data_IF_122635231134
#
_entry.id   IF_122635231134
#
_cell.length_a   1.000
_cell.length_b   1.000
_cell.length_c   1.000
_cell.angle_alpha   90.00
_cell.angle_beta   90.00
_cell.angle_gamma   90.00
#
_symmetry.space_group_name_H-M   'P 1'
#
loop_
_entity.id
_entity.type
_entity.pdbx_description
1 polymer ?
#
# COMPACT_ATOMS: atom_id res chain seq x y z
N UNK A 1 -22.96 4.81 15.54
CA UNK A 1 -21.52 4.33 15.82
C UNK A 1 -21.17 3.37 16.88
N UNK A 2 -21.51 3.01 17.89
CA UNK A 2 -20.93 2.21 18.95
C UNK A 2 -22.08 0.94 18.31
N UNK A 3 -22.82 0.64 17.83
CA UNK A 3 -23.87 -0.25 17.18
C UNK A 3 -23.46 0.01 15.70
N UNK A 4 -23.22 0.89 14.71
CA UNK A 4 -22.56 0.04 14.07
C UNK A 4 -21.05 -0.38 13.74
N UNK A 5 -20.28 -0.21 14.80
CA UNK A 5 -19.03 -0.92 15.15
C UNK A 5 -19.57 -2.21 15.90
N UNK A 6 -20.39 -2.72 16.46
CA UNK A 6 -20.70 -3.56 16.63
C UNK A 6 -20.83 -5.01 15.90
N UNK A 7 -21.42 -4.17 14.72
CA UNK A 7 -22.23 -5.12 13.41
C UNK A 7 -20.91 -5.47 12.48
N UNK A 8 -19.90 -4.32 12.45
CA UNK A 8 -18.91 -4.19 11.67
C UNK A 8 -17.55 -4.91 12.31
N UNK A 9 -17.36 -5.08 13.81
CA UNK A 9 -16.95 -6.50 14.30
C UNK A 9 -16.83 -7.73 14.16
N UNK A 10 -18.40 -7.73 14.56
CA UNK A 10 -18.84 -8.98 13.64
C UNK A 10 -19.04 -9.54 12.31
N UNK A 11 -19.04 -8.77 11.35
CA UNK A 11 -18.38 -8.93 9.89
C UNK A 11 -17.26 -8.85 9.94
N UNK A 12 -16.23 -8.76 10.66
CA UNK A 12 -14.89 -8.78 10.60
C UNK A 12 -14.12 -10.03 11.37
N UNK A 13 -14.93 -11.27 12.22
CA UNK A 13 -14.53 -12.07 13.08
C UNK A 13 -15.22 -13.23 11.88
N UNK A 14 -14.96 -14.42 11.16
CA UNK A 14 -15.48 -15.22 10.89
C UNK A 14 -15.47 -16.08 11.95
N UNK A 15 -16.62 -17.37 11.71
CA UNK A 15 -17.08 -17.96 12.60
C UNK A 15 -15.74 -18.75 13.76
N UNK A 16 -15.41 -19.05 14.85
CA UNK A 16 -14.84 -19.76 15.55
C UNK A 16 -14.76 -21.36 14.75
N UNK A 17 -13.87 -21.61 13.92
CA UNK A 17 -13.89 -23.39 14.10
C UNK A 17 -13.28 -23.91 15.90
N UNK A 18 -13.59 -25.00 16.29
CA UNK A 18 -13.33 -25.83 17.81
C UNK A 18 -11.94 -26.04 17.66
N UNK A 19 -11.17 -25.71 18.18
CA UNK A 19 -9.76 -26.04 18.86
C UNK A 19 -9.12 -27.43 18.49
N UNK A 20 -7.62 -27.68 18.38
CA UNK A 20 -7.03 -28.17 18.15
C UNK A 20 -5.72 -27.99 19.31
N UNK A 21 -5.63 -27.97 20.42
CA UNK A 21 -4.15 -27.80 20.83
C UNK A 21 -3.02 -28.42 20.36
N UNK A 22 -1.85 -27.65 20.53
CA UNK A 22 -0.23 -28.07 20.95
C UNK A 22 0.56 -27.29 21.49
N UNK A 23 1.73 -27.63 21.58
CA UNK A 23 2.01 -27.14 22.89
C UNK A 23 3.36 -26.22 22.88
N UNK A 24 3.54 -25.88 23.43
CA UNK A 24 4.24 -24.13 24.49
C UNK A 24 5.64 -24.54 24.16
N UNK A 25 6.49 -23.72 23.06
CA UNK A 25 7.75 -24.18 23.53
C UNK A 25 8.18 -22.72 24.19
N UNK A 26 9.50 -23.37 25.11
CA UNK A 26 10.13 -22.78 25.74
C UNK A 26 11.40 -21.67 25.34
N UNK A 27 11.95 -20.41 26.09
CA UNK A 27 12.77 -19.57 25.49
C UNK A 27 13.77 -20.33 25.91
N UNK A 28 14.85 -19.97 24.55
CA UNK A 28 16.16 -20.34 23.82
C UNK A 28 17.12 -18.87 24.28
N UNK A 29 18.24 -18.56 25.36
CA UNK A 29 18.94 -17.69 25.87
C UNK A 29 19.63 -17.20 24.20
N UNK A 30 20.02 -16.10 24.07
CA UNK A 30 20.59 -14.98 23.43
C UNK A 30 21.95 -14.97 23.98
N UNK A 31 22.93 -15.53 22.94
CA UNK A 31 24.34 -15.29 22.64
C UNK A 31 25.33 -14.66 21.90
N UNK A 32 25.41 -13.75 22.18
CA UNK A 32 26.24 -12.33 21.54
C UNK A 32 27.52 -13.08 20.88
N UNK A 33 27.40 -12.57 19.53
CA UNK A 33 29.08 -13.21 18.84
C UNK A 33 29.51 -11.45 18.18
N UNK A 34 30.05 -11.03 18.47
CA UNK A 34 31.05 -9.64 17.85
C UNK A 34 32.01 -9.84 16.75
N UNK A 35 32.16 -8.73 15.91
CA UNK A 35 33.10 -8.30 15.56
C UNK A 35 34.43 -9.33 14.58
N UNK A 36 34.44 -8.82 12.87
CA UNK A 36 35.50 -8.15 12.67
C UNK A 36 35.04 -7.81 11.76
N UNK A 37 34.96 -6.33 11.05
CA UNK A 37 35.30 -6.03 9.55
C UNK A 37 36.71 -5.71 9.35
N UNK A 38 37.85 -6.37 8.13
CA UNK A 38 38.64 -5.89 7.89
C UNK A 38 38.66 -5.59 6.28
N UNK A 39 38.78 -4.70 6.02
CA UNK A 39 39.38 -4.27 4.46
C UNK A 39 41.00 -4.46 4.29
N UNK A 40 41.04 -4.96 3.65
CA UNK A 40 42.53 -4.57 2.50
C UNK A 40 43.29 -5.53 1.37
N UNK A 41 43.10 -5.33 0.43
CA UNK A 41 43.69 -5.78 -0.94
C UNK A 41 45.13 -5.36 -1.13
N UNK A 42 46.41 -5.59 -1.88
CA UNK A 42 46.38 -7.01 -2.14
C UNK A 42 48.03 -7.72 -2.40
N UNK A 43 48.20 -9.09 -2.30
CA UNK A 43 49.22 -9.29 -3.15
C UNK A 43 49.78 -11.13 -2.56
N UNK A 44 50.09 -11.49 -3.77
CA UNK A 44 51.29 -12.99 -4.17
C UNK A 44 50.43 -13.94 -3.41
N UNK A 45 50.89 -14.97 -4.58
CA UNK A 45 50.49 -16.55 -4.07
C UNK A 45 49.26 -17.50 -4.78
N UNK A 46 49.70 -18.48 -6.04
CA UNK A 46 48.82 -19.58 -6.12
C UNK A 46 49.25 -20.44 -5.34
N UNK A 47 48.01 -20.90 -3.90
CA UNK A 47 48.16 -22.09 -3.43
C UNK A 47 47.17 -23.03 -3.71
N UNK A 48 47.16 -24.92 -4.60
CA UNK A 48 46.35 -25.82 -5.17
C UNK A 48 46.13 -26.32 -4.21
N UNK A 49 44.66 -26.00 -3.79
CA UNK A 49 43.93 -27.04 -2.44
C UNK A 49 43.23 -28.47 -3.18
N UNK A 50 43.63 -29.15 -2.98
CA UNK A 50 43.06 -30.83 -3.86
C UNK A 50 41.52 -30.53 -3.15
N UNK A 51 40.73 -31.41 -3.56
CA UNK A 51 39.05 -31.94 -3.23
C UNK A 51 39.89 -32.83 -2.11
N UNK A 52 39.09 -33.08 -0.96
CA UNK A 52 39.11 -33.85 -0.20
C UNK A 52 37.33 -34.78 -0.01
N UNK A 53 37.25 -35.83 -0.31
CA UNK A 53 35.92 -36.50 -1.08
C UNK A 53 34.77 -36.76 0.87
N UNK A 54 33.91 -36.03 0.66
CA UNK A 54 33.10 -36.52 1.80
C UNK A 54 32.01 -37.93 1.12
N UNK A 55 32.27 -38.95 1.58
CA UNK A 55 31.31 -40.01 1.20
C UNK A 55 29.94 -40.01 1.47
N UNK A 56 28.64 -40.58 0.80
CA UNK A 56 27.61 -40.95 0.53
C UNK A 56 27.52 -41.94 1.42
N UNK A 57 26.61 -41.95 2.51
CA UNK A 57 25.99 -42.76 3.11
C UNK A 57 24.44 -43.01 2.30
N UNK A 58 24.62 -44.15 1.49
CA UNK A 58 23.21 -44.58 0.74
C UNK A 58 22.40 -45.69 1.73
N UNK A 59 21.21 -44.76 2.41
CA UNK A 59 20.20 -45.18 2.16
C UNK A 59 18.93 -44.61 3.32
N UNK A 60 18.48 -43.97 2.62
CA UNK A 60 16.90 -43.52 3.12
C UNK A 60 15.63 -43.19 2.24
N UNK A 61 14.50 -44.18 2.58
CA UNK A 61 13.32 -44.79 1.94
C UNK A 61 12.61 -42.99 1.72
N UNK A 62 12.45 -43.33 0.08
CA UNK A 62 11.26 -42.55 -0.21
C UNK A 62 10.07 -42.62 0.16
N UNK A 63 9.93 -41.24 1.35
CA UNK A 63 8.44 -40.63 1.50
C UNK A 63 8.52 -39.49 0.73
N UNK A 64 7.46 -39.83 -0.43
CA UNK A 64 6.47 -38.75 -0.71
C UNK A 64 6.60 -37.71 -0.09
N UNK A 65 6.94 -36.75 -0.50
CA UNK A 65 6.82 -35.34 0.27
C UNK A 65 5.47 -34.85 -0.18
N UNK A 66 3.55 -35.27 -0.46
CA UNK A 66 2.86 -34.76 -0.60
C UNK A 66 3.27 -33.21 -0.02
N UNK A 67 2.93 -32.52 -0.91
CA UNK A 67 3.13 -30.36 -1.13
C UNK A 67 1.76 -30.34 -0.82
N UNK A 68 1.10 -30.30 0.60
CA UNK A 68 0.05 -29.88 0.61
C UNK A 68 -0.21 -28.57 0.91
N UNK A 69 -0.80 -27.74 0.13
CA UNK A 69 -1.16 -26.76 0.22
C UNK A 69 -0.26 -25.37 1.31
N UNK A 70 0.17 -24.86 1.01
CA UNK A 70 0.16 -23.20 1.42
C UNK A 70 -1.03 -22.40 0.69
N UNK A 71 -1.85 -22.67 1.23
CA UNK A 71 -2.72 -21.44 1.86
C UNK A 71 -2.66 -20.71 2.65
N UNK A 72 -1.73 -19.43 2.51
CA UNK A 72 -1.78 -18.35 2.57
C UNK A 72 -2.74 -17.79 4.07
N UNK A 73 -3.26 -18.65 5.13
CA UNK A 73 -3.93 -18.29 5.87
C UNK A 73 -3.89 -17.07 6.19
N UNK A 74 -4.96 -16.44 6.47
CA UNK A 74 -5.49 -15.22 6.83
C UNK A 74 -5.08 -15.11 8.32
N UNK A 75 -3.82 -14.39 8.62
CA UNK A 75 -3.12 -13.85 10.17
C UNK A 75 -4.36 -13.96 10.94
N UNK A 76 -5.14 -14.00 12.03
CA UNK A 76 -6.43 -13.49 12.92
C UNK A 76 -5.38 -12.68 13.55
N UNK A 77 -5.48 -11.75 13.07
CA UNK A 77 -5.64 -10.32 13.73
C UNK A 77 -5.74 -10.00 15.01
N UNK A 78 -5.00 -10.27 15.93
CA UNK A 78 -5.58 -10.18 17.59
C UNK A 78 -5.80 -8.57 17.65
N UNK A 79 -7.04 -8.70 18.59
CA UNK A 79 -7.94 -7.50 18.64
C UNK A 79 -7.11 -6.32 19.10
N UNK A 80 -6.86 -5.62 18.84
CA UNK A 80 -6.03 -4.13 19.42
C UNK A 80 -6.69 -3.75 20.67
N UNK A 81 -5.84 -3.43 21.52
CA UNK A 81 -6.84 -3.06 22.95
C UNK A 81 -7.32 -1.78 22.59
N UNK A 82 -8.66 -1.01 23.66
CA UNK A 82 -9.14 -0.09 23.64
C UNK A 82 -7.97 1.02 24.57
N UNK A 83 -7.56 1.73 24.17
CA UNK A 83 -7.03 3.01 24.38
C UNK A 83 -7.48 4.56 25.03
N UNK A 84 -7.00 4.82 26.28
CA UNK A 84 -7.48 6.30 26.91
C UNK A 84 -7.72 7.46 25.94
N UNK A 85 -8.40 8.33 26.39
CA UNK A 85 -9.22 9.81 25.65
C UNK A 85 -7.05 10.21 25.63
N UNK A 86 -6.55 10.40 26.82
CA UNK A 86 -4.88 11.09 26.74
C UNK A 86 -4.72 10.81 25.81
N UNK A 87 -4.18 9.25 25.79
CA UNK A 87 -3.18 8.04 24.86
C UNK A 87 -3.99 8.70 23.05
N UNK A 88 -5.22 9.07 22.91
CA UNK A 88 -5.66 9.18 21.48
C UNK A 88 -5.32 10.79 21.30
N UNK A 89 -5.60 11.28 21.96
CA UNK A 89 -4.72 12.78 21.94
C UNK A 89 -3.56 13.32 21.43
N UNK A 90 -2.73 12.26 22.32
CA UNK A 90 -1.48 11.75 21.98
C UNK A 90 -1.10 11.43 20.49
N UNK A 91 -1.57 10.78 20.32
CA UNK A 91 -1.83 10.03 18.70
C UNK A 91 -2.03 11.18 17.38
N UNK A 92 -3.00 11.81 17.65
CA UNK A 92 -3.72 12.74 17.37
C UNK A 92 -2.48 13.89 16.93
N UNK A 93 -2.04 14.33 17.90
CA UNK A 93 -0.93 15.50 18.08
C UNK A 93 0.12 15.10 17.01
N UNK A 94 0.81 13.24 17.64
CA UNK A 94 1.87 13.01 16.87
C UNK A 94 1.52 12.64 14.94
N UNK A 95 0.21 12.71 14.77
CA UNK A 95 -0.17 12.51 13.53
C UNK A 95 -0.19 13.73 12.93
N UNK A 96 -0.29 15.27 13.58
CA UNK A 96 -0.44 16.22 12.88
C UNK A 96 1.20 16.85 12.67
N UNK A 97 1.80 16.78 13.42
CA UNK A 97 3.20 16.76 13.86
C UNK A 97 3.75 16.19 12.81
N UNK A 98 3.64 15.13 12.04
CA UNK A 98 3.94 14.59 11.04
C UNK A 98 3.59 14.88 9.87
N UNK A 99 2.37 14.88 9.55
CA UNK A 99 1.80 15.86 8.36
C UNK A 99 2.25 16.85 8.38
N UNK A 100 2.52 17.91 8.93
CA UNK A 100 3.39 19.47 9.15
C UNK A 100 4.72 19.15 8.59
N UNK A 101 5.51 18.34 9.44
CA UNK A 101 6.70 17.81 8.93
C UNK A 101 7.01 17.45 7.19
N UNK A 102 6.56 16.48 7.11
CA UNK A 102 6.16 15.82 5.65
C UNK A 102 5.51 16.95 4.90
N UNK A 103 4.75 17.75 4.81
CA UNK A 103 3.64 18.79 4.03
C UNK A 103 5.08 19.19 3.02
N UNK A 104 5.93 19.60 3.42
CA UNK A 104 7.03 20.09 2.52
C UNK A 104 8.60 19.41 2.01
N UNK A 105 8.05 18.23 2.07
CA UNK A 105 8.91 17.22 2.44
C UNK A 105 9.32 17.03 0.25
N UNK A 106 10.09 16.25 0.09
CA UNK A 106 10.36 15.06 -1.69
C UNK A 106 9.51 14.26 -1.44
N UNK A 107 9.15 13.64 -0.13
CA UNK A 107 8.34 12.24 0.07
C UNK A 107 7.14 12.53 -0.45
N UNK A 108 6.25 13.79 -0.11
CA UNK A 108 5.01 14.28 -0.70
C UNK A 108 4.98 14.91 -1.66
N UNK A 109 5.56 15.58 -2.08
CA UNK A 109 5.68 16.50 -3.39
C UNK A 109 6.58 15.97 -4.37
N UNK A 110 7.26 14.74 -4.38
CA UNK A 110 7.51 13.66 -5.66
C UNK A 110 5.94 12.61 -5.94
N UNK A 111 5.46 12.24 -4.83
CA UNK A 111 4.01 11.59 -4.86
C UNK A 111 3.34 12.82 -6.02
N UNK A 112 2.88 13.86 -4.88
CA UNK A 112 2.10 14.68 -4.98
C UNK A 112 2.18 15.07 -6.71
N UNK A 113 3.34 15.63 -7.47
CA UNK A 113 3.65 15.59 -8.57
C UNK A 113 3.43 14.10 -9.91
N UNK A 114 4.15 13.39 -9.72
CA UNK A 114 3.59 12.00 -10.19
C UNK A 114 2.07 12.31 -10.32
N UNK A 115 0.88 12.05 -9.34
CA UNK A 115 -0.21 12.23 -9.23
C UNK A 115 -0.91 13.21 -10.12
N UNK A 116 -0.69 14.32 -10.52
CA UNK A 116 -0.99 15.78 -10.81
C UNK A 116 -0.19 15.05 -12.39
N UNK A 117 0.53 14.63 -12.57
CA UNK A 117 1.25 14.43 -14.23
C UNK A 117 0.53 12.99 -14.93
N UNK A 118 -0.14 11.89 -14.00
CA UNK A 118 -0.72 11.14 -14.29
C UNK A 118 -2.72 11.25 -14.22
N UNK A 119 -2.99 12.35 -13.44
CA UNK A 119 -4.55 12.50 -13.99
C UNK A 119 -4.66 13.34 -14.58
N UNK A 120 -3.57 14.59 -14.97
CA UNK A 120 -3.61 15.87 -15.72
C UNK A 120 -4.24 16.72 -15.14
N UNK A 121 -3.88 16.67 -13.42
CA UNK A 121 -4.89 18.05 -12.93
C UNK A 121 -4.32 19.34 -13.03
N UNK A 122 -2.83 19.63 -13.31
CA UNK A 122 -2.73 21.15 -14.02
C UNK A 122 -3.61 21.33 -15.68
N UNK A 123 -4.11 20.26 -16.04
CA UNK A 123 -4.56 20.56 -17.41
C UNK A 123 -6.13 21.60 -17.17
N UNK A 124 -6.30 23.02 -17.48
CA UNK A 124 -7.16 23.35 -17.04
C UNK A 124 -7.64 23.12 -18.59
N UNK A 125 -8.93 22.51 -18.91
CA UNK A 125 -9.55 21.73 -19.95
C UNK A 125 -9.86 22.81 -20.55
N UNK A 126 -9.71 24.04 -21.35
CA UNK A 126 -10.17 25.35 -22.37
C UNK A 126 -10.75 24.33 -23.02
N UNK A 127 -12.18 23.88 -22.62
CA UNK A 127 -12.96 23.91 -24.12
C UNK A 127 -13.22 24.97 -24.84
N UNK A 128 -12.33 25.37 -25.60
CA UNK A 128 -12.75 26.14 -26.28
C UNK A 128 -13.25 25.56 -27.97
N UNK A 129 -14.62 24.38 -27.80
CA UNK A 129 -15.23 25.03 -29.03
C UNK A 129 -16.10 25.85 -29.61
N UNK A 130 -15.66 26.58 -29.94
CA UNK A 130 -16.25 27.96 -30.64
C UNK A 130 -17.59 26.84 -31.26
N UNK A 131 -18.49 27.39 -31.50
CA UNK A 131 -19.51 26.98 -32.74
C UNK A 131 -20.09 26.18 -32.04
N UNK A 132 -21.44 26.23 -31.44
CA UNK A 132 -23.45 26.18 -31.43
C UNK A 132 -23.76 26.53 -30.36
N UNK A 133 -24.56 27.90 -30.49
CA UNK A 133 -25.36 28.35 -29.30
C UNK A 133 -26.19 26.73 -28.74
N UNK A 134 -26.37 26.75 -27.64
CA UNK A 134 -26.56 25.36 -27.23
C UNK A 134 -26.13 25.56 -25.77
N UNK A 135 -27.52 25.51 -24.77
CA UNK A 135 -27.39 25.39 -23.01
C UNK A 135 -26.14 24.55 -22.64
N UNK A 136 -24.89 24.91 -22.43
CA UNK A 136 -23.98 24.61 -21.76
C UNK A 136 -24.03 24.39 -20.29
N UNK A 137 -24.51 23.53 -19.82
CA UNK A 137 -24.66 22.29 -18.57
C UNK A 137 -23.07 22.33 -18.90
N UNK A 138 -22.05 23.47 -18.12
CA UNK A 138 -20.62 22.72 -17.60
C UNK A 138 -20.97 22.02 -16.64
N UNK A 139 -20.91 20.32 -16.68
CA UNK A 139 -20.70 19.54 -15.82
C UNK A 139 -19.48 19.83 -15.46
N UNK A 140 -19.50 20.23 -14.17
CA UNK A 140 -18.23 20.69 -12.97
C UNK A 140 -17.50 19.06 -12.63
N UNK A 141 -17.36 18.57 -13.60
CA UNK A 141 -16.62 16.90 -12.91
C UNK A 141 -15.99 17.44 -12.06
N UNK A 142 -15.84 16.72 -10.97
CA UNK A 142 -14.30 16.83 -9.92
C UNK A 142 -14.02 16.12 -10.28
N UNK A 143 -12.69 16.49 -10.72
CA UNK A 143 -11.33 15.57 -11.23
C UNK A 143 -10.46 15.18 -9.61
N UNK A 144 -10.76 15.35 -8.91
CA UNK A 144 -10.29 15.28 -7.48
C UNK A 144 -10.41 13.60 -7.36
N UNK A 145 -8.95 13.25 -7.15
CA UNK A 145 -8.49 11.84 -6.86
C UNK A 145 -9.08 11.51 -5.70
N UNK A 146 -9.98 10.23 -6.00
CA UNK A 146 -9.99 9.95 -4.36
C UNK A 146 -8.99 9.08 -3.94
N UNK A 147 -8.44 9.62 -2.54
CA UNK A 147 -7.52 8.33 -1.89
C UNK A 147 -8.02 7.30 -0.81
N UNK A 148 -7.70 6.23 -1.31
CA UNK A 148 -8.21 5.16 -0.72
C UNK A 148 -6.70 4.32 0.11
N UNK A 149 -6.85 4.22 1.24
CA UNK A 149 -5.75 3.56 2.15
C UNK A 149 -6.08 2.53 2.70
N UNK A 150 -5.11 1.27 2.21
CA UNK A 150 -5.01 -0.01 2.62
C UNK A 150 -4.03 -0.39 3.63
N UNK A 151 -4.35 -1.19 4.22
CA UNK A 151 -3.19 -1.88 5.38
C UNK A 151 -2.18 -1.19 5.88
N UNK A 152 -2.61 0.26 6.44
CA UNK A 152 -2.04 0.80 7.30
C UNK A 152 -1.62 0.81 8.79
N UNK A 153 -2.31 -0.62 9.65
CA UNK A 153 -2.39 -0.93 10.53
C UNK A 153 -2.70 -0.14 11.66
N UNK A 154 -3.09 -0.76 12.59
CA UNK A 154 -3.62 0.17 14.08
C UNK A 154 -2.50 1.24 15.00
N UNK A 155 -3.06 2.24 14.81
CA UNK A 155 -2.49 3.64 14.86
C UNK A 155 -2.23 3.69 16.24
N UNK A 156 -3.28 2.56 17.16
CA UNK A 156 -2.96 2.49 18.73
C UNK A 156 -1.60 1.59 18.77
N UNK A 157 -1.65 0.92 18.19
CA UNK A 157 -0.47 -0.37 18.18
C UNK A 157 0.94 0.15 17.67
N UNK A 158 0.70 0.55 16.11
CA UNK A 158 1.77 0.94 15.23
C UNK A 158 2.40 2.22 15.13
N UNK A 159 4.03 2.40 15.44
CA UNK A 159 4.33 3.83 15.24
C UNK A 159 4.36 3.98 13.68
N UNK A 160 4.72 2.90 12.77
CA UNK A 160 4.54 3.07 11.48
C UNK A 160 3.32 3.73 10.68
N UNK A 161 2.08 3.00 11.26
CA UNK A 161 0.59 3.18 11.14
C UNK A 161 0.54 4.58 11.23
N UNK A 162 0.79 5.25 12.65
CA UNK A 162 1.14 6.94 13.05
C UNK A 162 1.65 7.50 11.71
N UNK A 163 3.09 7.44 11.51
CA UNK A 163 3.62 7.53 10.47
C UNK A 163 2.66 7.80 8.83
N UNK A 164 2.65 6.88 8.23
CA UNK A 164 2.29 6.54 7.12
C UNK A 164 0.77 7.38 7.31
N UNK A 165 -0.10 7.19 8.47
CA UNK A 165 -1.11 8.10 8.45
C UNK A 165 -0.81 9.71 8.76
N UNK A 166 0.06 9.78 9.12
CA UNK A 166 0.71 11.14 8.75
C UNK A 166 0.85 12.08 7.41
N UNK A 167 1.44 10.64 6.47
CA UNK A 167 1.88 10.78 5.11
C UNK A 167 0.26 11.30 4.30
N UNK A 168 -0.46 10.06 4.34
CA UNK A 168 -1.61 10.35 4.14
C UNK A 168 -2.51 11.87 4.05
N UNK A 169 -2.78 12.15 5.66
CA UNK A 169 -3.13 13.45 5.98
C UNK A 169 -2.23 14.40 5.17
N UNK A 170 -0.92 14.76 4.98
CA UNK A 170 -0.56 15.37 4.28
C UNK A 170 -0.70 15.81 2.64
N UNK A 171 -0.95 14.21 2.19
CA UNK A 171 -0.84 14.46 0.92
C UNK A 171 -2.01 14.66 0.36
N UNK A 172 -3.51 14.22 1.18
CA UNK A 172 -5.15 14.89 1.00
C UNK A 172 -5.14 16.32 1.32
N UNK A 173 -4.57 17.02 2.46
CA UNK A 173 -4.72 18.62 2.37
C UNK A 173 -3.49 19.27 1.10
N UNK A 174 -2.34 18.60 0.75
CA UNK A 174 -2.36 19.14 -0.02
C UNK A 174 -2.63 19.43 -2.39
N UNK A 175 -3.29 18.22 -1.90
CA UNK A 175 -4.51 17.43 -3.07
C UNK A 175 -5.25 18.47 -3.12
N UNK A 176 -6.26 18.94 -1.72
CA UNK A 176 -7.32 19.93 -1.70
C UNK A 176 -6.66 21.36 -1.73
N UNK A 177 -5.49 21.76 -1.63
CA UNK A 177 -4.70 22.76 -1.65
C UNK A 177 -4.71 23.31 -3.17
N UNK A 178 -3.93 22.19 -3.73
CA UNK A 178 -3.99 22.68 -5.52
C UNK A 178 -4.96 22.68 -6.02
N UNK A 179 -6.09 22.02 -5.98
CA UNK A 179 -7.62 22.20 -6.31
C UNK A 179 -8.09 23.13 -6.12
N UNK A 180 -8.29 23.83 -5.26
CA UNK A 180 -8.48 25.14 -4.60
C UNK A 180 -7.81 26.27 -5.34
N UNK A 181 -6.74 26.31 -5.57
CA UNK A 181 -5.73 27.27 -6.07
C UNK A 181 -6.46 27.22 -7.73
N UNK A 182 -7.04 26.20 -8.21
CA UNK A 182 -6.95 25.94 -9.36
C UNK A 182 -8.33 26.42 -9.89
N UNK A 183 -9.30 26.42 -9.17
CA UNK A 183 -10.46 26.54 -9.39
C UNK A 183 -10.96 27.97 -8.96
N UNK A 184 -10.05 29.06 -8.51
CA UNK A 184 -10.29 30.43 -8.12
C UNK A 184 -10.77 30.21 -6.70
N UNK A 185 -10.91 31.89 -6.55
CA UNK A 185 -11.48 31.84 -5.01
C UNK A 185 -12.94 31.74 -5.14
N UNK A 186 -13.84 30.70 -6.31
CA UNK A 186 -15.09 31.16 -6.77
C UNK A 186 -16.45 30.43 -5.50
N UNK A 187 -15.42 29.17 -4.90
CA UNK A 187 -15.95 28.22 -4.51
C UNK A 187 -16.21 28.66 -2.70
N UNK A 188 -15.75 29.69 -2.03
CA UNK A 188 -16.30 30.20 -0.87
C UNK A 188 -17.78 30.41 -0.74
N UNK A 189 -18.54 29.10 -1.37
CA UNK A 189 -19.83 29.11 -0.28
C UNK A 189 -19.97 28.12 0.58
N UNK A 190 -19.88 28.22 1.93
CA UNK A 190 -20.14 27.67 2.94
C UNK A 190 -21.35 26.74 2.75
N UNK A 191 -21.33 25.85 2.30
CA UNK A 191 -22.68 24.56 2.80
C UNK A 191 -21.94 23.31 3.53
N UNK A 192 -22.38 23.80 4.47
CA UNK A 192 -21.63 23.15 5.75
C UNK A 192 -21.85 21.86 6.31
N UNK A 193 -22.53 21.11 5.18
CA UNK A 193 -23.78 19.94 5.49
C UNK A 193 -23.20 18.50 4.54
N UNK A 194 -22.08 18.53 3.85
CA UNK A 194 -21.49 16.98 3.32
C UNK A 194 -19.88 17.82 2.88
N UNK A 195 -19.18 17.25 4.27
CA UNK A 195 -18.23 16.52 4.27
C UNK A 195 -17.77 15.60 2.95
N UNK A 196 -16.78 16.00 2.09
CA UNK A 196 -16.92 14.92 1.20
C UNK A 196 -15.09 14.21 1.49
N UNK A 197 -15.61 13.56 2.09
CA UNK A 197 -14.18 12.64 2.45
C UNK A 197 -13.65 12.22 1.23
N UNK A 198 -12.37 12.79 0.69
CA UNK A 198 -11.07 12.45 -0.58
C UNK A 198 -11.32 11.68 0.19
N UNK A 199 -10.90 10.86 1.34
CA UNK A 199 -10.15 9.55 1.57
C UNK A 199 -10.58 9.15 2.67
N UNK A 200 -10.86 7.65 2.12
CA UNK A 200 -11.26 6.38 2.88
C UNK A 200 -10.23 5.99 3.44
N UNK A 201 -10.11 5.08 4.71
CA UNK A 201 -9.13 3.99 4.67
C UNK A 201 -9.86 2.91 5.60
N UNK A 202 -8.94 1.20 4.99
CA UNK A 202 -9.97 -0.02 6.31
C UNK A 202 -8.31 -0.58 6.25
N UNK A 203 -7.95 -0.89 7.24
CA UNK A 203 -6.82 -2.35 7.98
C UNK A 203 -7.94 -3.49 8.79
N UNK A 204 -8.09 -4.00 8.53
CA UNK A 204 -8.50 -5.45 10.03
C UNK A 204 -7.96 -5.17 10.91
N UNK A 205 -6.60 -4.68 11.50
CA UNK A 205 -6.19 -4.26 12.47
C UNK A 205 -6.91 -3.49 13.16
N UNK A 206 -7.19 -2.18 12.30
CA UNK A 206 -7.92 -1.15 12.96
C UNK A 206 -9.16 -1.52 14.05
N UNK A 207 -9.10 -0.22 15.05
CA UNK A 207 -10.22 -0.64 16.52
C UNK A 207 -11.19 0.68 16.04
N UNK A 208 -11.57 1.02 17.50
CA UNK A 208 -12.94 1.89 17.54
C UNK A 208 -11.78 3.14 17.67
N UNK A 209 -10.66 3.22 18.20
CA UNK A 209 -9.59 3.99 18.56
C UNK A 209 -9.39 4.67 17.24
N UNK A 210 -8.71 4.08 16.64
CA UNK A 210 -8.34 4.33 15.10
C UNK A 210 -9.10 4.68 14.12
N UNK A 211 -10.72 4.92 14.37
CA UNK A 211 -11.80 5.21 13.92
C UNK A 211 -11.91 6.83 14.15
N UNK A 212 -12.50 7.21 15.49
CA UNK A 212 -11.85 8.20 16.19
C UNK A 212 -10.47 9.30 15.46
N UNK A 213 -9.65 8.61 15.31
CA UNK A 213 -8.43 8.72 14.87
C UNK A 213 -8.69 9.71 13.57
N UNK A 214 -9.05 8.80 12.81
CA UNK A 214 -9.11 8.59 11.32
C UNK A 214 -10.16 9.81 10.75
N UNK A 215 -11.33 9.72 11.93
CA UNK A 215 -13.12 11.02 11.66
C UNK A 215 -12.23 12.41 12.39
N UNK A 216 -11.25 12.08 13.19
CA UNK A 216 -10.82 13.96 13.39
C UNK A 216 -9.63 14.49 12.19
N UNK A 217 -9.34 13.26 11.71
CA UNK A 217 -8.30 13.60 10.51
C UNK A 217 -9.55 14.19 9.19
N UNK A 218 -10.90 14.16 9.31
CA UNK A 218 -11.51 14.04 8.10
C UNK A 218 -11.49 12.68 6.91
N UNK A 219 -11.17 11.33 7.36
CA UNK A 219 -10.54 10.59 7.10
C UNK A 219 -12.48 9.52 7.19
N UNK A 220 -12.35 8.63 6.33
CA UNK A 220 -13.91 7.86 6.12
C UNK A 220 -13.16 6.67 6.10
N UNK A 221 -14.04 5.56 7.24
CA UNK A 221 -13.74 4.59 7.66
C UNK A 221 -14.56 3.64 6.65
N UNK A 222 -13.94 2.39 5.54
CA UNK A 222 -14.77 1.71 5.09
C UNK A 222 -14.90 0.50 5.86
N UNK A 223 -16.45 0.37 5.91
CA UNK A 223 -16.71 -0.55 7.42
C UNK A 223 -16.92 -1.95 6.39
N UNK A 224 -16.46 -2.14 5.50
CA UNK A 224 -16.63 -3.86 5.02
C UNK A 224 -14.71 -4.32 4.47
N UNK A 225 -14.55 -5.50 4.53
CA UNK A 225 -12.96 -5.59 3.98
C UNK A 225 -13.38 -5.79 2.29
N UNK A 226 -12.89 -4.90 1.54
CA UNK A 226 -13.09 -5.08 0.56
C UNK A 226 -11.62 -5.77 -0.32
N UNK A 227 -11.08 -6.13 0.40
CA UNK A 227 -9.88 -7.41 0.11
C UNK A 227 -9.27 -6.76 -0.63
N UNK A 228 -8.77 -5.92 -1.13
CA UNK A 228 -8.36 -4.65 -2.58
C UNK A 228 -8.60 -4.70 -3.61
N UNK A 229 -10.68 -5.60 -3.17
CA UNK A 229 -11.19 -5.66 -4.66
C UNK A 229 -12.03 -4.43 -5.34
N UNK A 230 -11.58 -3.24 -4.79
CA UNK A 230 -11.95 -2.04 -5.32
C UNK A 230 -11.92 -1.40 -6.78
N UNK A 231 -13.23 -1.54 -7.28
CA UNK A 231 -13.19 -1.06 -8.70
C UNK A 231 -13.18 0.07 -9.03
N UNK A 232 -12.47 0.94 -9.93
CA UNK A 232 -12.26 2.44 -9.96
C UNK A 232 -12.91 2.40 -10.90
N UNK A 233 -14.01 3.71 -10.93
CA UNK A 233 -14.67 4.47 -11.80
C UNK A 233 -14.02 5.83 -12.64
N UNK A 234 -13.22 6.56 -11.18
CA UNK A 234 -12.47 7.76 -11.40
C UNK A 234 -11.56 7.80 -10.97
N UNK A 235 -10.75 9.08 -11.06
CA UNK A 235 -9.08 9.12 -10.22
C UNK A 235 -9.00 8.79 -9.09
N UNK A 236 -8.70 7.44 -8.65
CA UNK A 236 -8.37 7.14 -7.65
C UNK A 236 -6.45 6.89 -6.92
N UNK A 237 -6.16 6.96 -6.12
CA UNK A 237 -5.09 6.62 -5.07
C UNK A 237 -5.24 5.77 -4.27
N UNK A 238 -4.23 4.13 -4.55
CA UNK A 238 -4.67 3.84 -3.45
C UNK A 238 -3.00 3.99 -2.68
N UNK A 239 -3.16 3.98 -1.29
CA UNK A 239 -2.00 4.61 -0.54
C UNK A 239 -2.20 3.26 0.54
N UNK A 240 -0.95 2.56 -0.01
CA UNK A 240 -0.71 0.91 0.09
C UNK A 240 0.72 0.47 0.86
N UNK A 241 1.34 1.19 1.79
CA UNK A 241 2.51 1.23 2.26
C UNK A 241 2.48 -0.25 3.10
N UNK A 242 3.73 -1.10 2.92
CA UNK A 242 4.04 -2.33 3.62
C UNK A 242 2.55 -3.45 3.45
N UNK A 243 1.91 -3.33 2.35
CA UNK A 243 1.08 -4.38 2.48
C UNK A 243 1.64 -5.32 2.20
N UNK A 244 0.65 -6.51 2.03
CA UNK A 244 0.60 -7.83 1.73
C UNK A 244 0.13 -7.80 0.15
N UNK A 245 0.90 -8.81 -0.50
CA UNK A 245 1.58 -9.11 -2.09
C UNK A 245 -0.26 -9.12 -2.42
N UNK A 246 -0.52 -9.87 -1.89
CA UNK A 246 -2.50 -10.64 -2.57
C UNK A 246 -3.20 -9.27 -2.24
N UNK A 247 -2.84 -7.99 -1.41
CA UNK A 247 -4.04 -6.78 -1.75
C UNK A 247 -3.35 -6.16 -2.50
N UNK A 248 -2.09 -5.77 -3.57
CA UNK A 248 -1.93 -5.28 -4.66
C UNK A 248 -2.28 -6.37 -6.04
N UNK A 249 -2.07 -7.81 -5.82
CA UNK A 249 -2.54 -8.32 -6.69
C UNK A 249 -4.37 -8.28 -6.87
N UNK A 250 -5.43 -8.07 -6.07
CA UNK A 250 -6.56 -7.81 -6.19
C UNK A 250 -6.77 -6.44 -6.50
N UNK A 251 -6.00 -5.27 -6.57
CA UNK A 251 -6.11 -3.97 -6.82
C UNK A 251 -5.82 -4.14 -8.08
N UNK A 252 -4.69 -5.14 -8.93
CA UNK A 252 -4.39 -4.65 -10.02
C UNK A 252 -5.38 -5.61 -10.95
N UNK A 253 -5.54 -6.45 -10.90
CA UNK A 253 -6.56 -7.81 -11.47
C UNK A 253 -7.75 -7.35 -11.87
N UNK A 254 -8.67 -6.28 -10.34
CA UNK A 254 -9.70 -6.02 -10.54
C UNK A 254 -9.97 -5.00 -11.28
N UNK A 255 -8.94 -4.17 -11.38
CA UNK A 255 -8.69 -2.78 -11.91
C UNK A 255 -8.01 -2.71 -13.61
N UNK A 256 -7.35 -4.26 -14.16
CA UNK A 256 -6.77 -4.91 -15.18
C UNK A 256 -7.68 -4.45 -16.44
N UNK A 257 -7.26 -3.50 -17.58
CA UNK A 257 -7.70 -3.34 -18.39
C UNK A 257 -7.89 -1.15 -18.68
N UNK A 258 -9.22 -1.08 -19.48
CA UNK A 258 -9.24 0.91 -19.27
C UNK A 258 -9.14 1.30 -18.12
N UNK A 259 -9.67 0.82 -17.09
CA UNK A 259 -9.78 1.19 -15.60
C UNK A 259 -8.95 1.63 -14.68
N UNK A 260 -7.51 0.63 -15.48
CA UNK A 260 -6.23 0.92 -15.12
C UNK A 260 -5.78 2.29 -14.80
N UNK A 261 -6.19 2.65 -15.79
CA UNK A 261 -5.91 4.86 -16.01
C UNK A 261 -5.82 5.44 -14.84
N UNK A 262 -6.83 5.32 -14.49
CA UNK A 262 -7.52 5.68 -13.52
C UNK A 262 -6.99 5.63 -12.25
N UNK A 263 -5.85 4.75 -11.77
CA UNK A 263 -5.35 4.68 -10.65
C UNK A 263 -3.89 4.80 -10.51
N UNK A 264 -3.41 5.39 -9.25
CA UNK A 264 -2.18 5.22 -8.93
C UNK A 264 -2.25 4.50 -7.55
N UNK A 265 -0.88 3.52 -7.95
CA UNK A 265 -0.27 3.14 -6.14
C UNK A 265 0.72 3.69 -5.93
N UNK A 266 0.49 4.27 -4.76
CA UNK A 266 1.70 4.53 -3.10
C UNK A 266 1.92 3.36 -2.38
N UNK A 267 2.86 2.70 -2.55
CA UNK A 267 3.00 1.61 -2.16
C UNK A 267 4.16 0.65 -2.07
N UNK A 268 4.39 -0.81 -1.80
CA UNK A 268 5.53 -1.22 -2.20
C UNK A 268 6.56 -1.22 -3.70
N UNK A 269 7.91 -1.05 -3.40
CA UNK A 269 8.53 -1.47 -4.66
C UNK A 269 7.79 -2.80 -5.24
N UNK A 270 7.47 -2.38 -6.69
CA UNK A 270 7.04 -3.94 -7.18
C UNK A 270 8.57 -4.53 -7.75
N UNK A 271 9.41 -3.46 -8.08
CA UNK A 271 10.63 -4.26 -8.17
C UNK A 271 11.57 -5.00 -7.14
N UNK A 272 11.35 -4.41 -5.76
CA UNK A 272 12.25 -4.87 -4.84
C UNK A 272 11.50 -6.62 -4.17
N UNK A 273 10.13 -6.94 -5.07
CA UNK A 273 9.13 -8.08 -5.18
C UNK A 273 10.16 -9.00 -6.03
N UNK A 274 10.63 -8.19 -7.32
CA UNK A 274 11.21 -9.44 -8.12
C UNK A 274 12.97 -9.72 -7.67
N UNK A 275 13.32 -8.94 -6.92
CA UNK A 275 14.91 -9.41 -6.32
C UNK A 275 14.69 -10.09 -5.35
N UNK A 276 13.44 -9.95 -4.35
CA UNK A 276 13.53 -11.05 -3.13
C UNK A 276 13.42 -12.23 -3.33
N UNK A 277 12.51 -12.81 -4.13
CA UNK A 277 12.16 -13.92 -4.73
C UNK A 277 13.22 -14.77 -5.50
N UNK A 278 13.70 -15.60 -4.74
CA UNK A 278 15.30 -16.28 -5.31
C UNK A 278 14.10 -17.79 -6.13
N UNK A 279 13.79 -17.90 -6.13
CA UNK A 279 13.26 -19.38 -7.10
C UNK A 279 12.22 -18.60 -8.12
N UNK A 280 12.88 -18.76 -10.04
CA UNK A 280 12.09 -18.74 -10.61
C UNK A 280 10.45 -18.94 -10.80
N UNK A 281 10.36 -20.40 -10.82
CA UNK A 281 8.98 -20.46 -10.87
C UNK A 281 7.68 -19.81 -9.70
N UNK A 282 8.49 -19.40 -8.53
CA UNK A 282 7.97 -18.23 -7.94
C UNK A 282 7.61 -17.00 -8.61
N UNK A 283 8.81 -16.38 -8.82
CA UNK A 283 9.17 -14.99 -9.89
C UNK A 283 7.97 -14.93 -10.89
N UNK A 284 7.75 -15.90 -11.53
CA UNK A 284 6.89 -15.89 -12.45
C UNK A 284 5.60 -16.25 -12.38
N UNK A 285 4.94 -16.69 -11.49
CA UNK A 285 3.55 -17.10 -10.78
C UNK A 285 3.32 -15.32 -9.65
N UNK A 286 4.19 -14.93 -9.50
CA UNK A 286 3.88 -13.30 -8.93
C UNK A 286 3.58 -12.26 -9.70
N UNK A 287 2.20 -11.93 -9.47
CA UNK A 287 1.65 -10.82 -10.75
C UNK A 287 1.94 -9.50 -10.58
N UNK A 288 3.12 -9.51 -9.21
CA UNK A 288 3.34 -7.61 -9.03
C UNK A 288 5.04 -7.46 -10.50
N UNK A 289 5.45 -9.01 -10.52
CA UNK A 289 7.01 -9.12 -11.00
C UNK A 289 6.10 -9.23 -12.39
N UNK A 290 5.25 -10.07 -12.65
CA UNK A 290 4.30 -9.82 -14.25
C UNK A 290 4.27 -8.75 -14.98
N UNK A 291 4.01 -7.86 -14.09
CA UNK A 291 3.42 -6.04 -14.53
C UNK A 291 4.48 -5.43 -14.68
N UNK A 292 5.92 -5.37 -14.37
CA UNK A 292 6.88 -4.48 -14.25
C UNK A 292 6.95 -3.99 -15.61
N UNK A 293 7.02 -4.20 -16.88
CA UNK A 293 7.43 -3.75 -17.83
C UNK A 293 6.22 -3.08 -18.72
N UNK A 294 4.94 -3.14 -17.75
CA UNK A 294 4.04 -1.95 -17.99
C UNK A 294 3.55 -1.01 -17.09
N UNK A 295 4.76 -1.01 -15.77
CA UNK A 295 4.53 -0.07 -14.86
C UNK A 295 5.38 0.81 -15.24
N UNK A 296 5.39 2.12 -14.54
CA UNK A 296 6.02 3.12 -14.68
C UNK A 296 6.16 3.87 -12.86
N UNK A 297 7.10 3.08 -12.42
CA UNK A 297 7.85 3.19 -10.97
C UNK A 297 8.77 4.02 -10.43
N UNK A 298 8.13 4.98 -9.67
CA UNK A 298 8.98 6.09 -9.55
C UNK A 298 9.33 5.83 -7.46
N UNK A 299 10.75 5.57 -7.27
CA UNK A 299 11.19 5.65 -6.17
C UNK A 299 10.33 6.74 -5.14
N UNK A 300 10.11 6.93 -4.12
CA UNK A 300 10.03 8.37 -3.16
C UNK A 300 10.86 7.95 -2.17
N UNK A 301 11.35 9.25 -1.47
CA UNK A 301 12.52 9.24 -0.27
C UNK A 301 11.92 8.96 0.76
N UNK A 302 13.05 8.82 1.45
CA UNK A 302 12.17 9.01 3.55
C UNK A 302 11.24 9.96 3.78
N UNK A 303 11.46 11.02 3.36
CA UNK A 303 10.45 11.96 3.84
C UNK A 303 11.18 13.38 4.74
N UNK A 304 12.49 12.59 5.52
CA UNK A 304 13.23 13.70 6.48
C UNK A 304 14.91 13.27 5.58
N UNK A 305 15.41 14.47 5.92
CA UNK A 305 16.78 13.71 6.45
C UNK A 305 17.62 12.85 6.85
N UNK A 306 18.63 12.43 6.48
CA UNK A 306 19.52 11.08 7.69
C UNK A 306 19.74 11.53 8.82
N UNK A 307 20.23 13.32 8.86
CA UNK A 307 20.51 13.49 10.19
C UNK A 307 19.31 14.12 11.06
N UNK A 308 18.27 14.06 10.89
CA UNK A 308 17.18 14.39 11.57
C UNK A 308 16.90 13.40 12.57
N UNK A 309 16.43 13.75 13.71
CA UNK A 309 16.30 12.70 15.32
C UNK A 309 15.76 11.65 15.06
N UNK A 310 14.38 11.81 14.45
CA UNK A 310 13.53 10.53 14.01
C UNK A 310 13.64 10.39 12.92
N UNK A 311 15.17 9.83 12.41
CA UNK A 311 15.35 9.51 10.75
C UNK A 311 15.10 7.84 10.75
N UNK A 312 15.37 6.84 11.69
CA UNK A 312 15.19 5.88 11.78
C UNK A 312 13.27 5.18 12.09
N UNK A 313 12.50 6.46 12.36
CA UNK A 313 10.65 6.02 12.54
C UNK A 313 10.40 6.07 11.32
N UNK A 314 10.72 7.19 10.15
CA UNK A 314 10.15 7.80 8.93
C UNK A 314 11.43 6.51 8.19
N UNK A 315 12.58 6.25 7.99
CA UNK A 315 13.01 4.94 7.15
C UNK A 315 12.05 3.61 7.46
N UNK A 316 11.70 3.13 8.68
CA UNK A 316 11.10 1.89 9.46
C UNK A 316 9.37 1.97 8.82
N UNK A 317 9.13 3.61 8.31
CA UNK A 317 7.63 3.94 7.55
C UNK A 317 7.63 3.48 6.20
N UNK A 318 8.83 4.49 5.21
CA UNK A 318 8.61 5.02 3.82
C UNK A 318 9.56 4.19 2.88
N UNK A 319 10.60 3.32 3.84
CA UNK A 319 11.96 2.81 2.97
C UNK A 319 11.90 1.79 1.67
N UNK A 320 10.63 1.56 1.40
CA UNK A 320 10.42 0.89 0.31
C UNK A 320 9.72 1.32 -0.55
N UNK A 321 8.53 2.41 -0.46
CA UNK A 321 7.67 3.61 -0.42
C UNK A 321 8.33 3.94 -2.95
N UNK A 322 7.10 3.13 -3.57
CA UNK A 322 7.25 4.32 -4.35
C UNK A 322 5.93 4.31 -5.23
N UNK A 323 5.67 5.06 -6.20
CA UNK A 323 4.54 5.41 -6.79
C UNK A 323 4.61 4.52 -8.31
N UNK A 324 3.36 4.20 -8.85
CA UNK A 324 3.31 2.92 -9.61
C UNK A 324 2.20 3.52 -10.36
N UNK A 325 2.56 3.92 -11.66
CA UNK A 325 1.70 4.25 -12.48
C UNK A 325 1.30 3.35 -13.80
N UNK A 326 0.57 3.65 -14.62
CA UNK A 326 0.45 2.86 -15.84
C UNK A 326 -0.01 3.40 -16.93
N UNK A 327 1.01 3.85 -17.34
CA UNK A 327 0.64 4.68 -18.76
C UNK A 327 0.33 4.43 -19.89
N UNK A 328 -0.79 4.93 -20.32
CA UNK A 328 -1.53 4.07 -21.70
C UNK A 328 -1.06 3.60 -22.58
N UNK A 329 0.35 3.99 -23.04
CA UNK A 329 1.27 3.27 -24.48
C UNK A 329 1.82 1.22 -23.81
N UNK A 330 1.61 1.36 -22.48
CA UNK A 330 2.50 0.17 -21.72
C UNK A 330 1.19 -0.90 -21.31
N UNK A 331 -0.01 -0.06 -21.15
CA UNK A 331 -1.15 -1.21 -20.83
C UNK A 331 -1.95 -1.39 -22.47
N UNK A 332 -1.76 -0.75 -23.16
CA UNK A 332 -2.26 -1.05 -24.67
C UNK A 332 -1.26 -2.07 -25.44
N UNK A 333 -0.06 -1.90 -24.65
CA UNK A 333 1.06 -3.24 -25.32
C UNK A 333 0.72 -4.67 -24.22
N UNK A 334 0.75 -4.30 -23.11
CA UNK A 334 0.35 -5.59 -21.81
C UNK A 334 -1.16 -6.08 -22.70
N UNK A 335 -2.13 -5.55 -23.13
CA UNK A 335 -3.55 -6.17 -23.36
C UNK A 335 -3.23 -6.90 -24.71
N UNK A 336 -2.64 -6.48 -25.59
CA UNK A 336 -2.15 -6.91 -26.96
C UNK A 336 -1.64 -8.13 -26.86
N UNK A 337 -0.26 -7.57 -26.13
CA UNK A 337 0.83 -8.62 -26.46
C UNK A 337 1.08 -9.89 -25.17
N UNK A 338 0.56 -9.88 -24.17
CA UNK A 338 0.50 -10.24 -22.92
C UNK A 338 -0.68 -11.58 -22.52
N UNK A 339 -0.79 -12.47 -23.51
CA UNK A 339 -2.09 -13.40 -23.29
C UNK A 339 -1.91 -13.85 -21.95
N UNK A 340 -0.98 -14.21 -21.38
CA UNK A 340 -0.25 -15.38 -19.96
C UNK A 340 -1.11 -14.13 -18.87
N UNK A 341 -0.42 -12.46 -19.12
CA UNK A 341 -0.61 -12.29 -17.99
C UNK A 341 -1.87 -11.50 -17.82
N UNK A 342 -2.56 -11.52 -18.91
CA UNK A 342 -4.26 -11.06 -19.22
C UNK A 342 -4.96 -12.37 -18.94
N UNK A 343 -4.75 -13.74 -18.66
CA UNK A 343 -5.62 -14.77 -18.06
C UNK A 343 -5.13 -15.15 -16.81
N UNK A 344 -3.67 -14.55 -16.22
CA UNK A 344 -3.75 -14.66 -14.35
C UNK A 344 -4.33 -13.08 -14.53
N UNK A 345 -4.21 -12.06 -14.38
CA UNK A 345 -4.95 -11.20 -14.04
C UNK A 345 -6.21 -11.74 -14.29
N UNK A 346 -7.16 -11.86 -14.77
CA UNK A 346 -8.91 -12.40 -15.55
C UNK A 346 -9.11 -13.71 -14.16
N UNK A 347 -8.00 -14.33 -14.02
CA UNK A 347 -8.35 -15.86 -13.02
C UNK A 347 -8.62 -15.16 -11.51
N UNK A 348 -7.43 -14.18 -11.51
CA UNK A 348 -7.59 -13.10 -10.02
C UNK A 348 -8.58 -12.48 -10.01
N UNK A 349 -9.40 -11.60 -10.82
CA UNK A 349 -10.22 -11.00 -10.71
C UNK A 349 -11.84 -12.06 -10.35
N UNK A 350 -11.85 -13.39 -11.13
CA UNK A 350 -12.97 -14.13 -11.11
C UNK A 350 -12.71 -14.80 -9.77
N UNK A 351 -11.48 -15.06 -9.16
CA UNK A 351 -11.70 -15.77 -7.58
C UNK A 351 -12.29 -14.54 -6.52
N UNK A 352 -13.57 -15.97 -5.96
CA UNK A 352 -14.42 -14.72 -5.13
C UNK A 352 -13.44 -14.65 -3.64
N UNK A 353 -14.27 -13.56 -2.70
CA UNK A 353 -13.66 -13.24 -1.86
C UNK A 353 -13.34 -14.43 -0.71
N UNK A 354 -11.89 -14.43 -0.15
CA UNK A 354 -12.13 -15.03 0.83
C UNK A 354 -13.22 -14.68 1.96
N UNK A 355 -13.87 -16.20 2.60
CA UNK A 355 -14.82 -16.53 3.12
C UNK A 355 -14.88 -16.26 4.72
#
# INVERSE_FOLDING_TARGET
>A
MEQEWRQVSRRRRGKPRNGASYPRFAASTASKVAANVLCCFPSLGCVEFKPVPIFFPTTLSLRTIRIDEFAVGEEEVEPVPEISADKQTKIIGRVRAIADILRDSLLVQDALRVIAEHFELNTVKKSVDKDVEGVDTEEVTDHSPTLVGYGLGSFCASSNAVHQLGFLVALRESLESRLRKSNGDVLAVESSDTIQHCAEIFDPAMNKNDAVIAEHFQLKIILENEHGRRQVDSNTVFFMPHCGKTLYQNVLACNWGPAIKNLVIIGNSFSAYGDRVLGSKERDELLLVSVLPYVDEVPLPCGVAKHHEDFARYEAAFNDLSVLRFPSSSLHRALRDDNLLNEKMATVARTEKPK
#
